data_IF_450417662580
#
_entry.id   IF_450417662580
#
_cell.length_a   1.000
_cell.length_b   1.000
_cell.length_c   1.000
_cell.angle_alpha   90.00
_cell.angle_beta   90.00
_cell.angle_gamma   90.00
#
_symmetry.space_group_name_H-M   'P 1'
#
loop_
_entity.id
_entity.type
_entity.pdbx_description
1 polymer ?
#
# COMPACT_ATOMS: atom_id res chain seq x y z
N UNK A 1 -36.34 5.00 5.14
CA UNK A 1 -36.28 4.96 3.43
C UNK A 1 -34.73 4.99 3.12
N UNK A 2 -34.47 3.48 3.65
CA UNK A 2 -33.02 3.11 3.28
C UNK A 2 -32.49 1.54 2.90
N UNK A 3 -33.30 1.10 1.60
CA UNK A 3 -32.70 -0.10 0.87
C UNK A 3 -32.76 -0.35 -0.28
N UNK A 4 -32.71 -1.68 -0.94
CA UNK A 4 -32.78 -1.77 -2.22
C UNK A 4 -31.88 -1.40 -3.12
N UNK A 5 -30.11 -1.21 -3.11
CA UNK A 5 -29.12 -0.94 -3.97
C UNK A 5 -28.43 -2.33 -4.25
N UNK A 6 -28.30 -3.08 -3.31
CA UNK A 6 -27.11 -4.08 -3.77
C UNK A 6 -26.87 -5.09 -4.52
N UNK A 7 -28.21 -6.25 -4.98
CA UNK A 7 -28.66 -6.93 -5.64
C UNK A 7 -27.90 -7.22 -7.02
N UNK A 8 -28.06 -5.77 -7.84
CA UNK A 8 -28.04 -5.81 -9.38
C UNK A 8 -26.44 -5.63 -9.70
N UNK A 9 -25.41 -5.63 -9.05
CA UNK A 9 -23.94 -5.55 -8.80
C UNK A 9 -22.95 -6.71 -9.35
N UNK A 10 -24.23 -8.18 -8.42
CA UNK A 10 -22.97 -8.99 -8.66
C UNK A 10 -23.07 -9.80 -9.91
N UNK A 11 -24.31 -9.94 -10.22
CA UNK A 11 -24.93 -10.39 -11.55
C UNK A 11 -24.44 -10.15 -13.02
N UNK A 12 -23.12 -8.88 -12.76
CA UNK A 12 -22.57 -7.83 -13.79
C UNK A 12 -21.55 -7.63 -14.05
N UNK A 13 -20.42 -7.90 -12.54
CA UNK A 13 -19.24 -7.93 -12.06
C UNK A 13 -18.62 -8.90 -12.49
N UNK A 14 -17.00 -9.10 -13.78
CA UNK A 14 -16.70 -10.12 -13.97
C UNK A 14 -14.98 -9.51 -13.98
N UNK A 15 -14.42 -10.95 -13.98
CA UNK A 15 -12.68 -10.67 -13.83
C UNK A 15 -12.12 -11.49 -15.43
N UNK A 16 -10.81 -11.32 -15.47
CA UNK A 16 -10.27 -11.94 -16.01
C UNK A 16 -9.06 -11.87 -16.89
N UNK A 17 -8.30 -12.76 -16.97
CA UNK A 17 -7.02 -12.64 -17.49
C UNK A 17 -6.72 -12.75 -19.16
N UNK A 18 -6.32 -11.64 -19.56
CA UNK A 18 -6.57 -11.74 -21.02
C UNK A 18 -5.20 -11.60 -22.04
N UNK A 19 -4.67 -11.84 -22.96
CA UNK A 19 -3.41 -11.63 -23.76
C UNK A 19 -3.48 -10.69 -24.62
N UNK A 20 -4.59 -10.45 -25.19
CA UNK A 20 -4.79 -9.13 -25.70
C UNK A 20 -5.66 -8.01 -25.46
N UNK A 21 -5.93 -6.76 -25.56
CA UNK A 21 -6.61 -5.95 -25.17
C UNK A 21 -7.63 -6.30 -26.03
N UNK A 22 -9.53 -6.30 -25.32
CA UNK A 22 -10.42 -6.71 -25.88
C UNK A 22 -11.27 -5.69 -26.40
N UNK A 23 -12.13 -5.38 -27.74
CA UNK A 23 -12.90 -4.41 -27.76
C UNK A 23 -14.40 -4.53 -27.35
N UNK A 24 -14.71 -3.48 -26.60
CA UNK A 24 -16.29 -3.46 -25.89
C UNK A 24 -17.05 -3.65 -26.99
N UNK A 25 -18.41 -4.17 -26.58
CA UNK A 25 -19.53 -5.07 -27.36
C UNK A 25 -20.87 -4.34 -27.54
N UNK A 26 -21.75 -4.46 -27.79
CA UNK A 26 -23.03 -3.57 -27.63
C UNK A 26 -23.10 -4.03 -25.65
N UNK A 27 -23.03 -5.52 -25.21
CA UNK A 27 -23.34 -6.06 -23.88
C UNK A 27 -22.58 -5.92 -22.96
N UNK A 28 -21.14 -5.75 -23.65
CA UNK A 28 -20.02 -5.87 -22.58
C UNK A 28 -18.85 -4.93 -22.47
N UNK A 29 -18.48 -4.07 -21.56
CA UNK A 29 -17.75 -3.09 -21.10
C UNK A 29 -16.64 -3.37 -20.85
N UNK A 30 -15.31 -3.85 -21.41
CA UNK A 30 -14.06 -3.85 -20.98
C UNK A 30 -13.35 -2.95 -20.00
N UNK A 31 -12.46 -3.12 -18.65
CA UNK A 31 -11.76 -1.96 -18.39
C UNK A 31 -10.39 -2.69 -17.85
N UNK A 32 -9.10 -2.25 -17.70
CA UNK A 32 -8.20 -2.72 -16.85
C UNK A 32 -7.65 -1.20 -16.00
N UNK A 33 -6.48 -1.75 -15.48
CA UNK A 33 -6.05 -0.50 -14.70
C UNK A 33 -4.61 -1.10 -14.82
N UNK A 34 -3.75 -1.85 -15.37
CA UNK A 34 -2.49 -2.63 -15.60
C UNK A 34 -1.43 -1.20 -15.73
N UNK A 35 -1.58 -0.09 -16.53
CA UNK A 35 -1.17 0.51 -17.05
C UNK A 35 -1.20 2.19 -16.04
N UNK A 36 -2.96 2.02 -15.43
CA UNK A 36 -2.84 2.88 -14.58
C UNK A 36 -2.65 3.47 -12.98
N UNK A 37 -2.51 1.83 -12.33
CA UNK A 37 -2.28 2.06 -11.03
C UNK A 37 -0.80 0.89 -11.05
N UNK A 38 0.03 1.30 -11.77
CA UNK A 38 1.56 1.07 -11.46
C UNK A 38 2.19 1.35 -9.90
N UNK A 39 2.48 0.39 -9.69
CA UNK A 39 3.14 0.13 -8.41
C UNK A 39 4.73 0.35 -8.30
N UNK A 40 4.99 1.42 -7.56
CA UNK A 40 6.25 1.86 -7.31
C UNK A 40 7.13 1.35 -6.43
N UNK A 41 7.73 0.51 -7.15
CA UNK A 41 9.02 -0.69 -6.61
C UNK A 41 9.88 -0.01 -5.80
N UNK A 42 10.86 -0.52 -5.11
CA UNK A 42 11.85 -0.43 -4.10
C UNK A 42 13.45 -1.21 -5.48
N UNK A 43 12.76 -2.53 -5.15
CA UNK A 43 13.97 -3.67 -6.07
C UNK A 43 12.77 -4.57 -6.50
N UNK A 44 12.73 -6.08 -5.87
CA UNK A 44 12.13 -6.73 -6.70
C UNK A 44 10.24 -6.86 -6.07
N UNK A 45 9.85 -6.11 -5.32
CA UNK A 45 8.61 -5.96 -4.94
C UNK A 45 8.02 -5.69 -5.89
N UNK A 46 6.65 -5.90 -5.92
CA UNK A 46 5.64 -5.24 -7.32
C UNK A 46 4.30 -5.24 -6.91
N UNK A 47 3.98 -5.55 -5.29
CA UNK A 47 2.80 -4.84 -4.50
C UNK A 47 2.87 -5.30 -3.21
N UNK A 48 1.16 -5.68 -2.48
CA UNK A 48 0.28 -4.97 -3.05
C UNK A 48 0.44 -3.37 -3.26
N UNK A 49 -1.17 -3.14 -4.31
CA UNK A 49 -0.81 -1.62 -4.67
C UNK A 49 -1.28 -1.12 -3.19
N UNK A 50 -1.57 0.24 -3.12
CA UNK A 50 -1.47 1.17 -1.95
C UNK A 50 -2.80 1.41 -1.54
N UNK A 51 -3.27 2.05 -0.41
CA UNK A 51 -4.13 2.33 -0.40
C UNK A 51 -5.41 3.25 -0.90
N UNK A 52 -4.11 4.18 -1.44
CA UNK A 52 -5.40 5.21 -2.81
C UNK A 52 -5.43 4.27 -3.64
N UNK A 53 -4.49 3.62 -4.40
CA UNK A 53 -5.23 2.63 -5.76
C UNK A 53 -6.28 1.92 -5.65
N UNK A 54 -6.55 1.21 -4.04
CA UNK A 54 -7.31 0.67 -3.87
C UNK A 54 -8.79 1.84 -3.67
N UNK A 55 -8.41 2.62 -2.81
CA UNK A 55 -9.89 3.69 -3.06
C UNK A 55 -10.07 4.12 -4.58
N UNK A 56 -9.13 4.43 -5.26
CA UNK A 56 -9.40 5.07 -6.72
C UNK A 56 -10.40 4.13 -7.50
N UNK A 57 -9.55 2.91 -7.63
CA UNK A 57 -10.01 1.41 -8.40
C UNK A 57 -11.64 1.45 -7.76
N UNK A 58 -11.93 1.48 -5.82
CA UNK A 58 -13.54 1.12 -5.98
C UNK A 58 -14.00 2.47 -6.05
N UNK A 59 -13.77 3.44 -6.04
CA UNK A 59 -14.14 4.86 -6.74
C UNK A 59 -14.96 4.82 -8.36
N UNK A 60 -13.76 4.37 -9.47
CA UNK A 60 -13.54 3.61 -10.31
C UNK A 60 -15.08 2.81 -10.71
N UNK A 61 -14.50 1.68 -9.74
CA UNK A 61 -15.82 0.58 -10.35
C UNK A 61 -17.21 1.05 -10.11
N UNK A 62 -17.45 1.63 -9.06
CA UNK A 62 -18.43 2.00 -8.73
C UNK A 62 -19.03 3.19 -9.69
N UNK A 63 -18.33 4.13 -9.94
CA UNK A 63 -18.81 5.24 -11.36
C UNK A 63 -19.13 4.02 -12.51
N UNK A 64 -18.35 2.67 -12.59
CA UNK A 64 -19.11 2.06 -14.07
C UNK A 64 -20.26 1.81 -13.59
N UNK A 65 -20.54 0.73 -12.74
CA UNK A 65 -21.94 0.17 -12.19
C UNK A 65 -23.28 1.02 -12.11
N UNK A 66 -22.89 2.30 -11.68
CA UNK A 66 -23.78 3.38 -11.25
C UNK A 66 -23.91 4.07 -12.65
N UNK A 67 -23.03 3.50 -13.91
CA UNK A 67 -22.97 4.32 -15.23
C UNK A 67 -24.01 4.05 -15.97
N UNK A 68 -25.14 4.87 -16.30
CA UNK A 68 -26.58 5.17 -16.63
C UNK A 68 -26.37 4.27 -18.72
N UNK A 69 -25.22 4.63 -19.23
CA UNK A 69 -24.61 4.07 -20.59
C UNK A 69 -23.86 2.33 -20.64
N UNK A 70 -23.81 2.15 -19.69
CA UNK A 70 -23.67 0.86 -18.71
C UNK A 70 -24.43 0.29 -18.10
N UNK A 71 -25.68 0.20 -17.91
CA UNK A 71 -26.74 -0.38 -17.04
C UNK A 71 -27.16 -1.49 -17.26
N UNK A 72 -27.24 -1.62 -19.06
CA UNK A 72 -27.64 -3.03 -19.46
C UNK A 72 -26.27 -3.79 -20.00
N UNK A 73 -25.33 -3.57 -19.64
CA UNK A 73 -24.10 -4.15 -19.68
C UNK A 73 -23.51 -4.72 -18.73
N UNK A 74 -22.58 -6.06 -19.10
CA UNK A 74 -21.58 -6.85 -18.25
C UNK A 74 -20.40 -5.91 -18.36
N UNK A 75 -20.07 -5.78 -16.94
CA UNK A 75 -18.54 -4.74 -16.67
C UNK A 75 -17.45 -5.92 -16.35
N UNK A 76 -16.59 -6.26 -17.19
CA UNK A 76 -15.23 -6.87 -16.81
C UNK A 76 -13.84 -6.32 -17.17
N UNK A 77 -13.47 -6.38 -15.67
CA UNK A 77 -12.14 -5.71 -15.55
C UNK A 77 -11.43 -6.97 -15.74
N UNK A 78 -10.23 -6.61 -16.63
CA UNK A 78 -9.53 -7.49 -17.21
C UNK A 78 -8.17 -6.95 -17.07
N UNK A 79 -7.22 -7.98 -16.65
CA UNK A 79 -5.52 -7.70 -16.47
C UNK A 79 -4.79 -8.49 -17.90
N UNK A 80 -3.08 -8.24 -17.78
CA UNK A 80 -2.85 -9.17 -18.56
C UNK A 80 -2.45 -10.33 -17.94
N UNK A 81 -1.51 -11.11 -19.15
CA UNK A 81 -0.98 -12.02 -18.41
C UNK A 81 0.79 -12.45 -17.65
N UNK A 82 0.94 -10.52 -17.81
CA UNK A 82 2.12 -10.77 -16.46
C UNK A 82 1.69 -10.76 -15.46
N UNK A 83 2.22 -12.18 -14.29
CA UNK A 83 1.96 -12.50 -12.92
C UNK A 83 2.01 -11.68 -12.27
N UNK A 84 2.76 -10.44 -11.78
CA UNK A 84 2.50 -9.63 -11.12
C UNK A 84 1.43 -8.28 -11.24
N UNK A 85 1.53 -8.05 -12.32
CA UNK A 85 -0.09 -7.19 -13.09
C UNK A 85 -1.86 -8.09 -12.15
N UNK A 86 -1.59 -9.69 -12.79
CA UNK A 86 -2.51 -10.31 -12.62
C UNK A 86 -2.51 -10.21 -10.64
N UNK A 87 -2.04 -10.84 -10.01
CA UNK A 87 -1.82 -10.45 -8.91
C UNK A 87 -2.37 -9.32 -7.87
N UNK A 88 -1.94 -8.14 -8.50
CA UNK A 88 -2.29 -6.26 -7.92
C UNK A 88 -3.24 -6.52 -8.38
N UNK A 89 -4.16 -7.06 -9.53
CA UNK A 89 -5.82 -6.94 -9.74
C UNK A 89 -6.33 -7.62 -9.01
N UNK A 90 -5.99 -8.92 -8.89
CA UNK A 90 -6.37 -9.50 -8.26
C UNK A 90 -7.09 -9.13 -6.66
N UNK A 91 -5.91 -8.15 -6.11
CA UNK A 91 -6.51 -7.83 -4.60
C UNK A 91 -7.40 -6.75 -4.99
N UNK A 92 -7.20 -5.66 -5.90
CA UNK A 92 -7.56 -4.44 -5.96
C UNK A 92 -9.70 -5.27 -6.34
N UNK A 93 -9.50 -6.29 -7.29
CA UNK A 93 -11.26 -6.94 -7.65
C UNK A 93 -11.74 -7.43 -6.14
N UNK A 94 -10.76 -8.43 -5.39
CA UNK A 94 -11.13 -8.97 -3.99
C UNK A 94 -11.32 -8.36 -3.21
N UNK A 95 -10.96 -7.24 -2.88
CA UNK A 95 -10.94 -5.89 -1.93
C UNK A 95 -12.00 -5.54 -2.43
N UNK A 96 -12.51 -4.83 -3.28
CA UNK A 96 -13.21 -4.60 -3.68
C UNK A 96 -14.78 -4.96 -3.07
N UNK A 97 -14.71 -6.65 -3.53
CA UNK A 97 -15.72 -7.74 -3.01
C UNK A 97 -15.90 -7.75 -1.62
N UNK A 98 -14.80 -7.54 -0.76
CA UNK A 98 -14.79 -7.69 0.52
C UNK A 98 -15.21 -6.32 1.40
N UNK A 99 -15.49 -5.28 0.57
CA UNK A 99 -15.20 -3.73 1.18
C UNK A 99 -16.87 -3.29 0.74
N UNK A 100 -17.18 -3.43 -0.73
CA UNK A 100 -19.15 -2.95 -1.10
C UNK A 100 -19.43 -4.44 -1.51
N UNK A 101 -19.31 -5.66 -1.71
CA UNK A 101 -20.08 -6.73 -1.80
C UNK A 101 -20.08 -7.63 -0.60
N UNK A 102 -19.38 -6.81 0.36
CA UNK A 102 -19.85 -7.78 1.82
C UNK A 102 -18.77 -8.86 2.04
N UNK A 103 -18.73 -9.77 0.87
CA UNK A 103 -18.10 -11.28 1.05
C UNK A 103 -17.23 -11.24 1.85
N UNK A 104 -17.03 -12.52 2.32
CA UNK A 104 -15.66 -12.96 2.95
C UNK A 104 -14.26 -13.09 2.22
N UNK A 105 -13.24 -12.71 2.83
CA UNK A 105 -11.68 -12.69 2.08
C UNK A 105 -11.41 -14.31 1.34
N UNK A 106 -12.48 -15.77 2.21
CA UNK A 106 -12.23 -16.80 1.47
C UNK A 106 -13.13 -17.27 -0.01
N UNK A 107 -14.40 -16.44 0.43
CA UNK A 107 -15.24 -16.57 -1.28
C UNK A 107 -14.45 -15.53 -2.18
N UNK A 108 -14.30 -14.33 -1.93
CA UNK A 108 -13.60 -13.32 -3.00
C UNK A 108 -12.56 -14.20 -3.52
N UNK A 109 -11.69 -15.02 -2.58
CA UNK A 109 -10.63 -15.31 -2.92
C UNK A 109 -11.00 -16.59 -3.50
N UNK A 110 -11.83 -17.69 -3.60
CA UNK A 110 -12.41 -18.96 -4.06
C UNK A 110 -12.54 -18.24 -5.36
N UNK A 111 -13.57 -17.07 -5.74
CA UNK A 111 -13.87 -16.52 -6.77
C UNK A 111 -12.98 -16.04 -7.95
N UNK A 112 -11.47 -15.92 -7.22
CA UNK A 112 -10.41 -15.40 -7.90
C UNK A 112 -9.58 -16.70 -8.18
N UNK A 113 -9.71 -17.79 -7.72
CA UNK A 113 -9.08 -19.06 -8.27
C UNK A 113 -9.73 -20.10 -8.95
N UNK A 114 -11.37 -19.84 -8.93
CA UNK A 114 -12.04 -20.91 -9.71
C UNK A 114 -11.73 -20.59 -11.08
N UNK A 115 -11.21 -21.75 -11.69
CA UNK A 115 -10.94 -21.81 -13.60
C UNK A 115 -9.44 -22.49 -13.33
N UNK A 116 -9.40 -22.80 -14.80
CA UNK A 116 -7.97 -23.20 -15.29
C UNK A 116 -7.28 -21.93 -15.35
N UNK A 117 -7.00 -21.51 -14.32
CA UNK A 117 -5.94 -20.35 -14.34
C UNK A 117 -4.87 -20.45 -13.39
N UNK A 118 -3.39 -20.24 -14.03
CA UNK A 118 -2.04 -20.48 -13.36
C UNK A 118 -2.42 -19.67 -11.80
N UNK A 119 -1.87 -19.94 -10.69
CA UNK A 119 -1.98 -19.56 -8.92
C UNK A 119 -1.47 -17.75 -9.72
N UNK A 120 -1.85 -17.21 -8.39
CA UNK A 120 -1.09 -15.62 -8.28
C UNK A 120 0.21 -15.83 -7.73
N UNK A 121 1.06 -15.19 -8.48
CA UNK A 121 2.19 -14.60 -7.57
C UNK A 121 2.24 -14.27 -6.46
N UNK A 122 3.08 -14.90 -5.29
CA UNK A 122 3.11 -14.15 -3.94
C UNK A 122 4.00 -12.74 -4.13
N UNK A 123 3.60 -11.95 -3.32
CA UNK A 123 4.02 -10.45 -3.18
C UNK A 123 5.83 -11.16 -2.00
N UNK A 124 6.52 -10.67 -2.72
CA UNK A 124 7.56 -10.83 -2.32
C UNK A 124 8.24 -9.05 -1.45
N UNK A 125 9.60 -8.78 -0.67
CA UNK A 125 9.30 -7.88 0.41
C UNK A 125 10.61 -6.89 -1.08
N UNK A 126 10.49 -5.79 -0.32
CA UNK A 126 11.77 -5.08 -0.33
C UNK A 126 13.61 -5.31 -0.59
N UNK A 127 13.88 -6.62 -0.35
CA UNK A 127 15.31 -6.94 0.12
C UNK A 127 15.76 -7.12 -0.94
N UNK A 128 16.89 -6.33 -1.39
CA UNK A 128 18.06 -7.13 -1.92
C UNK A 128 18.43 -8.48 -1.98
N UNK A 129 17.88 -9.49 -2.89
CA UNK A 129 18.09 -10.79 -2.74
C UNK A 129 17.21 -11.68 -3.15
N UNK A 130 17.43 -12.75 -1.96
CA UNK A 130 16.12 -14.07 -2.04
C UNK A 130 15.01 -13.26 -1.02
N UNK A 131 13.94 -13.67 -1.21
CA UNK A 131 13.04 -13.57 -0.18
C UNK A 131 12.07 -14.65 0.33
N UNK A 132 12.52 -14.56 1.47
CA UNK A 132 12.22 -15.61 2.48
C UNK A 132 10.58 -16.10 2.70
N UNK A 133 9.79 -15.48 2.46
CA UNK A 133 8.07 -15.51 3.08
C UNK A 133 7.82 -15.20 1.96
N UNK A 134 6.51 -15.69 1.30
CA UNK A 134 5.26 -15.72 0.32
C UNK A 134 3.97 -14.66 0.89
N UNK A 135 3.90 -14.05 0.62
CA UNK A 135 2.61 -13.38 1.15
C UNK A 135 1.52 -13.47 -0.19
N UNK A 136 0.76 -13.67 0.36
CA UNK A 136 -0.66 -14.73 -0.75
C UNK A 136 -1.48 -13.04 -1.29
N UNK A 137 -2.40 -13.15 -2.22
CA UNK A 137 -3.62 -12.60 -2.13
C UNK A 137 -3.96 -13.04 -1.04
N UNK A 138 -4.97 -13.44 -0.53
CA UNK A 138 -5.68 -14.12 0.45
C UNK A 138 -5.00 -13.23 1.67
N UNK A 139 -4.23 -13.48 2.13
CA UNK A 139 -3.26 -12.50 3.26
C UNK A 139 -3.97 -11.18 3.15
N UNK A 140 -3.75 -10.39 1.41
CA UNK A 140 -4.24 -9.29 1.71
C UNK A 140 -5.43 -9.44 1.75
N UNK A 141 -6.35 -9.51 1.25
CA UNK A 141 -7.98 -9.86 1.78
C UNK A 141 -8.28 -9.93 2.95
N UNK A 142 -7.30 -10.83 3.62
CA UNK A 142 -7.82 -11.31 5.19
C UNK A 142 -7.26 -9.76 6.10
N UNK A 143 -5.89 -9.27 6.20
CA UNK A 143 -5.90 -7.79 6.38
C UNK A 143 -6.35 -6.99 6.14
N UNK A 144 -7.56 -6.62 4.90
CA UNK A 144 -7.96 -5.53 4.15
C UNK A 144 -9.23 -5.76 5.75
N UNK A 145 -9.97 -7.10 5.27
CA UNK A 145 -11.12 -7.31 6.20
C UNK A 145 -10.91 -7.00 7.95
N UNK A 146 -9.39 -7.19 8.48
CA UNK A 146 -9.27 -7.23 10.00
C UNK A 146 -9.02 -5.59 10.21
N UNK A 147 -8.91 -4.55 9.32
CA UNK A 147 -8.37 -3.19 8.91
C UNK A 147 -10.34 -2.48 8.96
N UNK A 148 -11.06 -3.43 7.95
CA UNK A 148 -12.08 -2.73 8.21
C UNK A 148 -12.86 -3.19 9.68
N UNK A 149 -12.93 -4.35 10.33
CA UNK A 149 -13.39 -4.86 11.35
C UNK A 149 -12.80 -4.21 12.52
N UNK A 150 -12.14 -3.07 12.71
CA UNK A 150 -11.09 -2.51 14.03
C UNK A 150 -10.95 -1.15 13.07
N UNK A 151 -12.14 -0.79 12.35
CA UNK A 151 -12.29 0.85 11.64
C UNK A 151 -11.17 1.61 11.31
N UNK A 152 -9.63 0.87 11.38
CA UNK A 152 -8.70 1.54 10.27
C UNK A 152 -8.86 1.96 9.35
N UNK A 153 -10.00 1.76 8.61
CA UNK A 153 -9.97 2.40 7.36
C UNK A 153 -11.94 2.41 7.11
N UNK A 154 -12.27 3.63 6.99
CA UNK A 154 -13.37 4.17 6.54
C UNK A 154 -13.44 4.66 4.85
N UNK A 155 -14.18 4.03 4.23
CA UNK A 155 -14.28 4.83 2.35
C UNK A 155 -15.10 6.01 2.43
N UNK A 156 -15.74 6.49 3.41
CA UNK A 156 -16.53 7.60 3.24
C UNK A 156 -15.88 9.09 4.20
N UNK A 157 -14.80 8.40 5.05
CA UNK A 157 -14.03 9.56 5.46
C UNK A 157 -12.10 9.55 5.28
N UNK A 158 -11.74 8.54 3.86
CA UNK A 158 -10.50 8.75 3.74
C UNK A 158 -10.71 9.46 2.87
N UNK A 159 -9.49 10.60 2.96
CA UNK A 159 -8.85 11.84 2.42
C UNK A 159 -7.83 10.96 1.47
N UNK A 160 -7.93 11.02 0.13
CA UNK A 160 -6.95 9.91 -0.73
C UNK A 160 -6.08 11.26 -1.16
N UNK A 161 -6.53 12.32 -1.13
CA UNK A 161 -5.39 13.38 -1.64
C UNK A 161 -4.67 14.06 -0.25
N UNK A 162 -4.84 14.20 0.77
CA UNK A 162 -4.23 13.89 2.16
C UNK A 162 -2.77 12.61 1.92
N UNK A 163 -3.23 11.41 1.86
CA UNK A 163 -2.63 10.52 1.23
C UNK A 163 -1.28 10.64 0.49
N UNK A 164 -2.01 11.32 -0.89
CA UNK A 164 -1.03 11.09 -1.96
C UNK A 164 0.08 12.10 -1.62
N UNK A 165 -0.70 13.45 -1.00
CA UNK A 165 0.58 14.07 -0.69
C UNK A 165 1.54 13.39 0.08
N UNK A 166 0.78 13.25 1.07
CA UNK A 166 1.72 13.33 2.02
C UNK A 166 2.73 11.51 2.33
N UNK A 167 2.50 10.99 1.39
CA UNK A 167 3.24 9.98 0.59
C UNK A 167 4.98 10.21 0.03
N UNK A 168 4.65 10.91 -0.35
CA UNK A 168 5.74 11.81 -1.29
C UNK A 168 7.05 12.23 -0.52
N UNK A 169 8.11 11.78 -1.10
CA UNK A 169 9.20 12.75 -0.04
C UNK A 169 9.40 13.69 0.30
N UNK A 170 9.19 14.76 -0.57
CA UNK A 170 8.93 16.53 -0.63
C UNK A 170 7.97 16.80 0.57
N UNK A 171 7.04 15.93 1.23
CA UNK A 171 6.22 16.45 1.66
C UNK A 171 6.30 15.79 3.50
N UNK A 172 7.39 15.14 2.98
CA UNK A 172 7.65 13.97 4.69
C UNK A 172 7.94 12.40 4.66
N UNK A 173 7.17 11.91 3.67
CA UNK A 173 7.46 10.41 3.10
C UNK A 173 6.68 9.67 4.53
N UNK A 174 5.33 10.09 4.86
CA UNK A 174 4.45 9.48 5.89
C UNK A 174 3.43 8.90 5.49
N UNK A 175 2.90 7.78 6.19
CA UNK A 175 1.93 7.43 5.94
C UNK A 175 1.26 6.67 7.25
N UNK A 176 0.10 7.47 7.45
CA UNK A 176 -0.83 6.05 8.69
C UNK A 176 -1.14 5.15 8.28
N UNK A 177 -0.71 4.05 9.38
CA UNK A 177 -1.41 2.18 9.46
C UNK A 177 -2.40 1.89 10.40
N UNK A 178 -2.45 2.87 11.43
CA UNK A 178 -3.75 2.94 12.42
C UNK A 178 -4.24 4.29 12.46
N UNK A 179 -5.07 5.03 11.71
CA UNK A 179 -5.73 6.03 12.02
C UNK A 179 -5.85 6.69 13.37
N UNK A 180 -5.00 7.77 14.34
CA UNK A 180 -5.13 8.39 15.36
C UNK A 180 -4.33 7.59 16.20
N UNK A 181 -3.42 6.31 15.96
CA UNK A 181 -2.72 5.67 16.61
C UNK A 181 -1.38 5.48 16.15
N UNK A 182 -1.03 5.00 14.79
CA UNK A 182 0.59 4.63 14.28
C UNK A 182 0.38 5.53 13.20
N UNK A 183 1.97 6.48 13.51
CA UNK A 183 2.01 6.74 11.81
C UNK A 183 3.72 7.17 11.61
N UNK A 184 3.87 6.27 10.29
CA UNK A 184 4.91 5.78 9.78
C UNK A 184 5.92 6.37 9.15
N UNK A 185 6.80 6.98 9.11
CA UNK A 185 7.58 7.78 8.36
C UNK A 185 8.87 7.78 8.21
N UNK A 186 9.55 8.67 7.20
CA UNK A 186 11.45 8.55 6.88
C UNK A 186 11.66 8.93 8.01
N UNK A 187 13.17 8.81 8.43
CA UNK A 187 13.88 9.44 9.35
C UNK A 187 14.53 10.93 9.18
N UNK A 188 13.93 11.68 10.74
CA UNK A 188 14.77 13.09 9.99
C UNK A 188 15.76 13.08 10.01
N UNK A 189 16.07 14.29 9.54
CA UNK A 189 18.01 14.70 9.15
C UNK A 189 17.91 16.17 10.26
N UNK A 190 19.41 16.96 10.53
CA UNK A 190 19.69 17.59 11.26
C UNK A 190 19.65 19.16 10.64
N UNK A 191 19.39 19.18 9.79
CA UNK A 191 18.68 21.08 8.85
C UNK A 191 17.58 20.14 7.96
N UNK A 192 16.83 21.30 7.04
CA UNK A 192 16.05 21.08 5.90
C UNK A 192 16.60 21.77 4.94
N UNK A 193 16.90 20.56 4.15
CA UNK A 193 18.24 20.56 2.82
C UNK A 193 17.72 20.04 1.38
N UNK A 194 17.79 20.41 0.60
CA UNK A 194 17.85 19.71 -0.63
C UNK A 194 18.93 18.94 -0.83
N UNK A 195 19.49 17.41 -1.15
CA UNK A 195 20.74 17.08 -1.25
C UNK A 195 20.62 16.25 -2.63
N UNK A 196 21.66 16.58 -3.76
CA UNK A 196 21.33 15.45 -4.55
C UNK A 196 19.74 15.36 -5.06
N UNK A 197 19.11 16.51 -5.14
CA UNK A 197 17.35 16.72 -5.78
C UNK A 197 16.93 15.75 -4.66
N UNK A 198 17.39 15.15 -3.73
CA UNK A 198 16.52 14.54 -2.63
C UNK A 198 15.90 15.73 -1.27
N UNK A 199 15.44 15.55 -0.89
CA UNK A 199 14.88 16.23 0.19
C UNK A 199 14.88 15.91 1.29
N UNK A 200 15.89 16.53 2.36
CA UNK A 200 15.68 16.03 3.71
C UNK A 200 15.11 17.22 4.69
N UNK A 201 14.28 16.50 5.72
CA UNK A 201 13.30 17.00 6.56
C UNK A 201 14.21 17.46 7.67
N UNK A 202 14.38 18.23 8.45
CA UNK A 202 14.40 18.35 9.69
C UNK A 202 13.37 17.95 10.59
N UNK A 203 13.26 17.48 12.13
CA UNK A 203 12.02 17.44 12.55
C UNK A 203 10.94 18.73 12.58
N UNK A 204 11.16 19.87 12.89
CA UNK A 204 10.39 20.93 12.58
C UNK A 204 9.12 20.85 11.63
N UNK A 205 9.87 20.09 10.29
CA UNK A 205 9.13 19.91 9.04
C UNK A 205 7.99 18.99 9.70
N UNK A 206 7.71 18.55 10.16
CA UNK A 206 6.54 17.59 10.86
C UNK A 206 5.53 17.81 11.76
N UNK A 207 5.98 19.34 12.57
CA UNK A 207 5.04 19.93 13.74
C UNK A 207 3.79 20.39 13.59
N UNK A 208 3.64 20.67 11.95
CA UNK A 208 2.38 21.38 11.84
C UNK A 208 1.61 19.92 11.77
N UNK A 209 1.99 18.93 11.39
CA UNK A 209 1.13 17.91 10.82
C UNK A 209 0.96 16.91 11.77
N UNK A 210 2.13 16.55 13.19
CA UNK A 210 1.96 16.55 14.16
C UNK A 210 1.08 16.71 15.12
N UNK A 211 1.01 18.05 15.29
CA UNK A 211 -0.06 19.10 16.33
C UNK A 211 -1.51 18.65 15.39
N UNK A 212 -1.31 19.07 14.23
CA UNK A 212 -3.06 18.95 13.39
C UNK A 212 -3.81 17.57 14.09
N UNK A 213 -2.75 16.14 13.83
CA UNK A 213 -3.37 14.99 13.83
C UNK A 213 -3.13 14.13 15.29
N UNK A 214 -2.75 15.78 16.32
CA UNK A 214 -2.69 14.99 18.16
C UNK A 214 -1.51 13.60 17.94
N UNK A 215 -0.55 14.02 17.52
CA UNK A 215 0.84 12.78 17.53
C UNK A 215 1.87 13.39 18.91
N UNK A 216 1.89 12.44 19.79
CA UNK A 216 2.05 13.36 21.39
C UNK A 216 3.48 12.38 21.80
N UNK A 217 4.09 11.63 20.54
CA UNK A 217 5.09 10.96 21.23
C UNK A 217 5.57 10.18 19.58
N UNK A 218 7.01 10.44 19.58
CA UNK A 218 7.78 10.45 18.64
C UNK A 218 8.90 8.87 19.38
N UNK A 219 8.75 8.06 18.41
CA UNK A 219 9.81 6.62 18.63
C UNK A 219 10.96 6.67 17.65
N UNK A 220 12.66 6.63 17.77
CA UNK A 220 13.49 6.25 16.80
C UNK A 220 13.92 4.92 17.18
N UNK A 221 13.88 4.19 16.07
CA UNK A 221 14.75 3.04 15.81
C UNK A 221 16.22 3.00 15.42
N UNK A 222 16.63 3.95 14.68
CA UNK A 222 18.14 3.89 13.79
C UNK A 222 19.01 4.89 14.97
N UNK A 223 20.30 5.05 14.67
CA UNK A 223 21.67 5.61 14.92
C UNK A 223 21.06 6.87 14.91
N UNK A 224 21.27 7.70 16.18
CA UNK A 224 21.16 9.44 16.05
C UNK A 224 21.35 10.22 15.06
N UNK A 225 20.64 11.24 14.37
CA UNK A 225 20.61 11.59 13.48
C UNK A 225 20.30 13.00 13.49
N UNK A 226 19.87 13.25 14.70
CA UNK A 226 19.61 14.89 14.55
C UNK A 226 19.08 14.21 16.36
N UNK A 227 19.31 15.70 17.06
CA UNK A 227 19.09 15.67 18.96
C UNK A 227 17.34 15.67 18.70
N UNK A 228 17.28 14.76 19.96
CA UNK A 228 15.80 14.36 20.47
C UNK A 228 15.45 15.66 20.78
N UNK A 229 15.86 16.33 21.65
CA UNK A 229 14.99 17.85 22.31
C UNK A 229 14.83 18.41 21.36
N UNK A 230 15.16 18.40 19.77
CA UNK A 230 13.91 19.64 18.92
C UNK A 230 12.72 19.08 19.13
N UNK A 231 12.32 17.40 19.40
CA UNK A 231 11.18 16.63 19.80
C UNK A 231 10.26 17.63 21.14
N UNK A 232 11.39 17.12 22.24
CA UNK A 232 10.77 17.50 23.68
C UNK A 232 10.80 19.37 23.95
N UNK A 233 11.61 19.97 23.60
CA UNK A 233 11.34 21.20 23.58
C UNK A 233 10.30 22.05 23.00
N UNK A 234 9.95 21.27 21.79
CA UNK A 234 8.38 21.37 20.93
C UNK A 234 7.35 20.79 21.89
N UNK A 235 7.03 20.01 23.06
CA UNK A 235 5.87 19.33 23.54
C UNK A 235 5.81 18.30 23.01
N UNK A 236 6.45 17.20 22.49
CA UNK A 236 6.47 15.80 21.75
C UNK A 236 6.83 14.96 22.97
N UNK A 237 6.76 13.93 23.62
CA UNK A 237 7.62 12.53 24.41
C UNK A 237 8.64 12.04 23.20
N UNK A 238 9.84 11.94 23.15
CA UNK A 238 10.96 10.55 22.28
C UNK A 238 11.57 10.00 23.47
N UNK A 239 11.85 8.72 22.48
CA UNK A 239 12.23 7.55 22.96
C UNK A 239 13.15 6.86 21.49
N UNK A 240 14.19 6.24 22.41
CA UNK A 240 15.18 5.93 21.50
C UNK A 240 14.56 4.45 21.78
N UNK A 241 14.58 3.51 20.54
CA UNK A 241 14.46 2.28 20.76
C UNK A 241 15.40 1.70 19.54
N UNK A 242 16.87 1.88 19.60
CA UNK A 242 17.28 1.79 18.81
C UNK A 242 18.19 -0.02 18.60
N UNK A 243 17.89 -0.72 16.93
CA UNK A 243 18.09 -1.61 16.59
C UNK A 243 18.95 -1.99 15.35
N UNK A 244 19.93 -2.61 14.69
CA UNK A 244 20.70 -2.53 13.61
C UNK A 244 20.11 -2.34 12.47
N UNK A 245 20.13 -1.99 11.40
CA UNK A 245 19.48 -1.67 9.86
C UNK A 245 19.10 -3.15 9.53
N UNK A 246 18.24 -3.47 8.61
CA UNK A 246 18.10 -4.58 8.36
C UNK A 246 17.86 -5.76 8.94
N UNK A 247 17.98 -5.85 10.42
CA UNK A 247 17.83 -6.93 11.66
C UNK A 247 16.70 -7.33 11.86
N UNK A 248 16.55 -8.04 13.08
CA UNK A 248 14.88 -7.81 14.33
C UNK A 248 15.24 -7.12 15.13
N UNK A 249 14.25 -6.59 15.93
CA UNK A 249 14.42 -6.31 17.27
C UNK A 249 14.10 -7.37 18.63
N UNK A 250 15.37 -7.51 19.64
CA UNK A 250 15.19 -7.85 20.40
C UNK A 250 13.64 -8.27 21.30
N UNK A 251 13.35 -8.92 22.23
CA UNK A 251 12.16 -8.88 23.16
C UNK A 251 12.51 -8.02 24.04
N UNK A 252 13.13 -7.28 24.11
CA UNK A 252 12.98 -6.05 25.43
C UNK A 252 12.81 -5.23 24.66
N UNK A 253 13.50 -4.84 23.31
CA UNK A 253 12.89 -3.83 22.89
C UNK A 253 11.64 -3.90 22.10
N UNK A 254 11.04 -5.07 21.73
CA UNK A 254 9.96 -5.61 21.37
C UNK A 254 8.51 -5.10 23.05
N UNK A 255 8.91 -5.15 24.01
CA UNK A 255 8.20 -5.13 24.96
C UNK A 255 7.89 -3.54 25.52
N UNK A 256 9.10 -3.26 25.22
CA UNK A 256 9.27 -1.56 25.50
C UNK A 256 8.67 -0.92 24.66
N UNK A 257 8.50 -0.92 23.22
CA UNK A 257 7.92 -0.67 22.12
C UNK A 257 6.12 -0.96 22.34
N UNK A 258 5.97 -2.07 22.64
CA UNK A 258 4.31 -1.63 23.14
C UNK A 258 3.73 -1.27 24.55
N UNK A 259 4.98 -1.62 25.34
CA UNK A 259 4.59 -0.56 26.55
C UNK A 259 4.42 0.77 26.56
N UNK A 260 5.27 1.43 25.74
CA UNK A 260 5.40 3.39 25.37
C UNK A 260 3.89 3.38 24.50
N UNK A 261 3.52 2.71 23.69
CA UNK A 261 2.20 2.96 22.74
C UNK A 261 1.17 2.07 23.64
N UNK A 262 0.76 1.68 24.52
CA UNK A 262 -0.13 0.96 25.11
C UNK A 262 -0.19 2.18 26.79
N UNK A 263 0.93 3.07 27.15
CA UNK A 263 1.05 4.19 27.46
C UNK A 263 1.22 5.56 27.15
N UNK A 264 0.21 6.05 25.45
CA UNK A 264 0.50 6.92 24.93
C UNK A 264 -0.98 7.63 24.89
N UNK A 265 -1.58 8.59 25.27
CA UNK A 265 -3.28 8.89 25.01
C UNK A 265 -3.68 8.90 23.24
N UNK A 266 -2.36 9.76 22.94
CA UNK A 266 -2.31 10.21 21.03
C UNK A 266 -1.77 9.48 20.51
N UNK A 267 -1.47 9.69 19.20
CA UNK A 267 -0.88 8.89 18.00
C UNK A 267 0.67 8.86 18.68
N UNK A 268 1.25 7.93 18.40
CA UNK A 268 2.65 7.74 18.25
C UNK A 268 3.03 7.67 16.35
N UNK A 269 4.38 8.24 16.33
CA UNK A 269 4.90 8.69 15.37
C UNK A 269 6.14 7.94 15.33
N UNK A 270 6.56 6.77 14.48
CA UNK A 270 7.47 5.60 14.46
C UNK A 270 8.17 5.79 13.46
N UNK A 271 9.80 6.43 13.67
CA UNK A 271 10.64 6.27 12.08
C UNK A 271 11.91 5.03 12.41
N UNK A 272 12.22 4.80 11.55
CA UNK A 272 13.76 4.14 11.69
C UNK A 272 14.50 4.92 10.38
N UNK A 273 15.40 4.74 9.80
CA UNK A 273 15.88 5.33 8.46
C UNK A 273 15.11 5.93 7.26
N UNK A 274 14.46 4.62 6.97
CA UNK A 274 13.27 4.94 5.54
C UNK A 274 12.01 4.46 6.31
N UNK A 275 11.71 4.35 7.57
CA UNK A 275 10.11 4.26 8.18
C UNK A 275 9.45 3.04 7.22
N UNK A 276 10.25 1.99 6.50
CA UNK A 276 9.40 0.85 6.14
C UNK A 276 10.35 -0.85 7.07
N UNK A 277 10.84 -1.27 7.28
CA UNK A 277 11.65 -2.46 7.74
C UNK A 277 11.49 -2.21 9.22
N UNK A 278 12.03 -1.80 10.13
CA UNK A 278 12.21 -1.77 11.88
C UNK A 278 10.50 -1.05 12.12
N UNK A 279 10.09 -0.15 11.61
CA UNK A 279 8.90 0.36 11.45
C UNK A 279 8.06 -0.24 11.45
N UNK A 280 7.67 -0.76 10.59
CA UNK A 280 6.55 -1.98 10.28
C UNK A 280 6.59 -3.39 10.82
N UNK A 281 8.17 -3.51 11.21
CA UNK A 281 7.78 -4.70 12.23
C UNK A 281 7.00 -4.35 13.26
N UNK A 282 7.86 -3.13 14.17
CA UNK A 282 7.18 -2.90 15.54
C UNK A 282 5.94 -2.72 15.36
N UNK A 283 5.31 -1.90 14.73
CA UNK A 283 3.88 -1.45 14.13
C UNK A 283 2.95 -3.08 14.20
N UNK A 284 3.48 -3.88 13.29
CA UNK A 284 3.30 -5.41 12.95
C UNK A 284 2.98 -6.02 14.54
N UNK A 285 3.85 -5.86 15.42
CA UNK A 285 3.88 -6.74 16.85
C UNK A 285 2.13 -6.22 17.67
N UNK A 286 2.52 -4.82 17.64
CA UNK A 286 1.03 -4.16 18.11
C UNK A 286 -0.21 -4.69 17.40
N UNK A 287 -0.25 -5.10 16.39
CA UNK A 287 -1.30 -5.33 15.13
C UNK A 287 -1.71 -6.61 15.91
N UNK A 288 -0.94 -7.36 15.91
CA UNK A 288 -0.84 -9.01 16.32
C UNK A 288 -1.27 -8.77 17.76
N UNK A 289 -0.45 -8.25 18.44
CA UNK A 289 -0.98 -8.10 20.02
C UNK A 289 -2.25 -7.43 20.44
N UNK A 290 -2.89 -6.64 19.25
CA UNK A 290 -3.97 -5.72 20.03
C UNK A 290 -5.15 -6.19 18.98
N UNK A 291 -4.92 -6.62 17.94
CA UNK A 291 -5.86 -6.73 16.91
C UNK A 291 -6.24 -8.02 16.63
N UNK A 292 -4.93 -8.76 16.62
CA UNK A 292 -5.16 -10.40 16.21
C UNK A 292 -5.05 -10.87 14.88
N UNK A 293 -4.34 -9.55 14.05
CA UNK A 293 -3.84 -10.19 13.39
C UNK A 293 -2.80 -11.15 12.80
N UNK A 294 -2.47 -12.14 12.09
CA UNK A 294 -1.24 -12.74 11.95
C UNK A 294 -0.53 -12.07 10.99
N UNK A 295 0.80 -12.22 11.41
CA UNK A 295 1.97 -12.34 10.66
C UNK A 295 1.70 -11.67 9.09
N UNK A 296 1.39 -12.50 8.46
CA UNK A 296 0.86 -12.48 6.99
C UNK A 296 -0.57 -11.09 6.82
N UNK A 297 -1.19 -11.45 7.63
CA UNK A 297 -2.35 -10.29 7.67
C UNK A 297 -1.97 -8.89 7.84
N UNK A 298 -0.72 -8.58 9.01
CA UNK A 298 -0.44 -7.21 9.51
C UNK A 298 1.30 -6.91 8.27
N UNK A 299 1.89 -8.01 7.79
CA UNK A 299 2.56 -7.84 6.85
C UNK A 299 1.79 -6.93 5.37
N UNK A 300 0.87 -7.72 4.70
CA UNK A 300 -0.13 -6.95 3.75
C UNK A 300 -0.56 -5.47 4.12
N UNK A 301 -1.10 -5.54 5.64
CA UNK A 301 -2.13 -3.90 5.88
C UNK A 301 -1.00 -3.31 6.29
N UNK A 302 0.26 -3.38 6.62
CA UNK A 302 1.21 -2.05 6.60
C UNK A 302 1.33 -2.06 5.29
N UNK A 303 1.82 -3.22 4.01
CA UNK A 303 2.27 -2.69 3.07
C UNK A 303 1.18 -1.96 1.99
N UNK A 304 0.01 -1.91 2.11
CA UNK A 304 -1.15 -1.32 1.90
C UNK A 304 -0.94 0.07 2.35
N UNK A 305 -0.77 0.33 2.91
CA UNK A 305 -0.80 1.44 3.74
C UNK A 305 0.22 2.06 3.58
N UNK A 306 1.50 1.36 3.70
CA UNK A 306 2.80 1.83 3.47
C UNK A 306 3.87 1.07 2.59
N UNK A 307 4.08 0.54 0.97
CA UNK A 307 4.50 0.04 0.17
C UNK A 307 5.89 -0.23 0.88
N UNK A 308 6.58 -1.57 0.39
CA UNK A 308 7.75 -1.78 1.17
C UNK A 308 7.99 -2.04 2.36
N UNK A 309 6.99 -2.04 3.20
CA UNK A 309 7.55 -2.59 5.05
C UNK A 309 7.55 -3.76 5.03
N UNK A 310 8.29 -3.86 5.55
CA UNK A 310 8.47 -5.21 6.67
C UNK A 310 9.44 -5.75 5.96
N UNK A 311 11.03 -6.58 6.16
CA UNK A 311 11.84 -6.71 5.54
C UNK A 311 12.66 -7.84 5.81
N UNK A 312 13.04 -8.51 5.05
CA UNK A 312 13.74 -9.65 4.99
C UNK A 312 13.47 -10.87 5.95
N UNK A 313 14.51 -10.76 6.71
CA UNK A 313 14.04 -11.40 8.17
C UNK A 313 13.01 -11.02 8.99
N UNK A 314 12.97 -9.75 9.28
CA UNK A 314 11.72 -9.33 10.05
C UNK A 314 10.62 -10.10 9.98
N UNK A 315 10.25 -10.43 8.21
CA UNK A 315 8.97 -11.04 8.16
C UNK A 315 8.92 -12.59 8.81
N UNK A 316 9.99 -13.48 9.05
CA UNK A 316 9.90 -14.14 9.54
C UNK A 316 9.83 -14.22 11.15
N UNK A 317 10.32 -12.98 11.41
CA UNK A 317 10.31 -12.56 13.02
C UNK A 317 8.79 -12.58 13.67
N UNK A 318 8.34 -11.67 12.70
CA UNK A 318 6.60 -11.38 13.15
C UNK A 318 5.36 -13.09 13.14
N UNK A 319 6.28 -13.89 12.03
CA UNK A 319 5.56 -15.11 12.27
C UNK A 319 5.89 -16.13 13.73
N UNK A 320 7.05 -15.99 14.09
CA UNK A 320 7.51 -16.66 15.29
C UNK A 320 7.07 -15.90 16.24
N UNK A 321 6.65 -14.92 16.16
CA UNK A 321 5.96 -13.85 17.69
C UNK A 321 4.40 -13.64 17.25
N UNK A 322 4.08 -14.67 16.27
CA UNK A 322 2.64 -14.15 16.48
C UNK A 322 1.38 -15.11 17.48
N UNK A 323 2.10 -15.99 17.38
CA UNK A 323 1.37 -16.98 18.67
C UNK A 323 1.64 -16.44 20.64
N UNK A 324 2.83 -15.97 20.47
CA UNK A 324 3.28 -14.79 21.71
C UNK A 324 2.61 -13.73 21.88
N UNK A 325 2.43 -13.06 20.80
CA UNK A 325 1.66 -12.00 20.72
C UNK A 325 0.30 -11.77 21.11
N UNK A 326 -0.05 -12.96 20.14
CA UNK A 326 -1.95 -13.12 20.76
C UNK A 326 -1.95 -13.14 21.84
N UNK A 327 -1.02 -14.48 22.84
CA UNK A 327 -1.36 -15.07 24.11
C UNK A 327 -0.93 -13.75 25.34
N UNK A 328 0.11 -12.54 24.92
CA UNK A 328 0.08 -11.57 25.31
C UNK A 328 -1.29 -10.67 25.54
N UNK A 329 -2.00 -10.63 24.40
CA UNK A 329 -3.49 -9.65 23.74
C UNK A 329 -4.50 -10.35 24.53
N UNK A 330 -4.80 -11.61 24.45
CA UNK A 330 -5.85 -12.28 25.27
C UNK A 330 -5.72 -11.99 26.82
N UNK A 331 -4.25 -12.00 27.00
CA UNK A 331 -4.03 -11.66 29.06
C UNK A 331 -4.49 -10.79 29.22
N UNK A 332 -3.96 -10.35 28.10
CA UNK A 332 -4.36 -7.86 28.84
C UNK A 332 -6.16 -8.30 28.68
N UNK A 333 -6.93 -8.50 27.90
CA UNK A 333 -8.06 -8.25 27.16
C UNK A 333 -8.80 -9.21 28.19
N UNK A 334 -8.72 -10.23 29.13
CA UNK A 334 -9.10 -10.94 29.98
C UNK A 334 -8.89 -10.16 31.50
N UNK A 335 -7.62 -9.42 31.89
CA UNK A 335 -7.81 -8.91 32.79
C UNK A 335 -7.88 -7.58 32.71
N UNK A 336 -8.36 -6.66 31.90
CA UNK A 336 -8.93 -5.33 31.99
C UNK A 336 -10.96 -6.36 32.07
N UNK A 337 -11.10 -7.24 31.18
CA UNK A 337 -12.64 -7.18 31.63
C UNK A 337 -12.76 -7.69 32.87
N UNK A 338 -11.83 -8.14 33.45
CA UNK A 338 -12.64 -8.87 35.01
C UNK A 338 -11.72 -7.56 35.58
N UNK A 339 -11.01 -6.75 35.52
CA UNK A 339 -11.14 -5.12 36.54
C UNK A 339 -12.63 -4.19 36.09
N UNK A 340 -12.75 -4.02 34.90
CA UNK A 340 -13.90 -3.69 34.31
C UNK A 340 -15.20 -4.44 35.55
N UNK A 341 -15.31 -5.31 35.44
CA UNK A 341 -16.43 -6.62 36.26
C UNK A 341 -16.15 -6.70 37.78
N UNK A 342 -14.95 -5.92 37.93
CA UNK A 342 -14.84 -5.35 39.47
C UNK A 342 -14.95 -4.27 40.25
N UNK A 343 -14.81 -3.25 38.75
CA UNK A 343 -15.34 -1.78 39.53
C UNK A 343 -16.99 -1.80 39.30
N UNK A 344 -17.83 -2.27 38.19
CA UNK A 344 -19.04 -2.34 37.95
C UNK A 344 -19.74 -2.20 39.84
N UNK A 345 -19.75 -4.02 40.60
CA UNK A 345 -19.97 -4.19 41.76
C UNK A 345 -19.93 -2.80 42.86
N UNK A 346 -18.79 -2.09 42.78
CA UNK A 346 -18.14 -1.41 43.60
C UNK A 346 -18.82 -0.41 43.43
N UNK A 347 -19.47 -0.11 42.48
CA UNK A 347 -20.44 1.51 42.14
C UNK A 347 -22.23 1.30 42.98
N UNK A 348 -21.75 0.06 43.02
CA UNK A 348 -23.76 -0.12 43.63
C UNK A 348 -23.47 -0.02 45.34
N UNK A 349 -22.07 -0.01 45.58
CA UNK A 349 -22.09 -0.60 47.23
C UNK A 349 -21.76 0.94 47.26
N UNK A 350 -21.41 2.21 46.28
CA UNK A 350 -20.53 3.33 46.70
C UNK A 350 -21.64 4.38 47.06
N UNK A 351 -22.99 3.78 47.50
CA UNK A 351 -23.87 5.21 47.73
C UNK A 351 -24.09 5.21 49.40
N UNK A 352 -23.69 4.73 50.14
CA UNK A 352 -23.64 4.52 51.28
C UNK A 352 -22.28 4.39 51.94
N UNK A 353 -21.48 5.09 51.76
CA UNK A 353 -20.57 5.52 52.72
C UNK A 353 -19.77 7.18 52.40
N UNK A 354 -20.41 8.31 52.88
CA UNK A 354 -19.49 9.45 52.58
C UNK A 354 -18.69 9.65 54.02
N UNK A 355 -17.34 9.43 53.83
CA UNK A 355 -16.58 10.00 55.08
C UNK A 355 -14.99 10.49 54.53
N UNK A 356 -14.69 11.56 54.38
CA UNK A 356 -13.62 12.27 53.74
C UNK A 356 -12.27 12.19 54.78
N UNK A 357 -11.09 11.65 53.56
CA UNK A 357 -9.71 12.30 54.07
C UNK A 357 -9.15 11.81 53.13
N UNK A 358 -7.73 12.97 52.70
CA UNK A 358 -6.91 12.39 51.22
C UNK A 358 -5.34 12.21 51.79
N UNK A 359 -4.71 11.25 51.30
CA UNK A 359 -3.18 10.80 51.64
C UNK A 359 -2.81 10.55 49.82
N UNK A 360 -2.65 11.41 48.67
CA UNK A 360 -2.24 11.33 47.85
C UNK A 360 -0.89 11.00 47.64
N UNK A 361 -0.38 9.70 47.84
CA UNK A 361 1.15 9.54 47.48
C UNK A 361 1.17 9.40 45.72
N UNK A 362 1.98 10.09 45.37
CA UNK A 362 2.48 10.04 44.20
C UNK A 362 3.44 9.71 43.22
N UNK A 363 4.04 8.27 43.21
CA UNK A 363 4.46 8.01 42.82
C UNK A 363 4.66 7.91 41.10
N UNK A 364 5.23 8.81 40.40
CA UNK A 364 5.66 9.30 39.57
C UNK A 364 6.62 8.63 38.24
N UNK A 365 5.91 7.87 37.45
CA UNK A 365 6.24 6.35 36.75
C UNK A 365 7.56 6.92 35.59
N UNK A 366 7.53 8.19 35.24
CA UNK A 366 8.80 8.43 34.91
C UNK A 366 10.37 8.54 34.79
N UNK A 367 10.11 8.53 36.58
CA UNK A 367 11.48 8.40 37.20
C UNK A 367 12.04 6.66 36.90
N UNK A 368 11.61 5.83 37.20
CA UNK A 368 11.46 4.12 36.35
C UNK A 368 12.79 4.30 35.15
N UNK A 369 11.49 4.83 34.17
CA UNK A 369 11.53 4.85 32.66
C UNK A 369 12.71 5.83 32.33
N UNK A 370 13.49 6.89 32.90
CA UNK A 370 14.72 7.46 33.05
C UNK A 370 15.71 6.24 33.07
N UNK A 371 15.54 5.99 34.59
CA UNK A 371 16.75 5.10 35.11
C UNK A 371 17.08 4.07 33.92
N UNK A 372 15.81 2.86 33.93
CA UNK A 372 16.35 2.20 32.44
C UNK A 372 16.08 2.08 31.02
N UNK A 373 16.30 3.99 30.94
CA UNK A 373 17.01 4.55 29.70
C UNK A 373 18.69 4.63 29.64
N UNK A 374 19.37 4.81 30.78
CA UNK A 374 20.58 5.64 31.31
C UNK A 374 20.95 3.86 30.84
N UNK A 375 20.86 2.55 31.81
CA UNK A 375 21.76 1.39 31.94
C UNK A 375 21.88 0.85 29.96
N UNK A 376 21.25 1.25 29.32
CA UNK A 376 21.92 0.70 27.88
C UNK A 376 22.19 1.31 26.86
N UNK A 377 22.94 2.55 27.78
CA UNK A 377 24.06 3.91 26.21
C UNK A 377 25.15 2.51 26.09
N UNK A 378 25.37 1.58 26.20
CA UNK A 378 26.29 0.46 25.45
C UNK A 378 26.93 1.36 23.86
N UNK A 379 28.06 1.95 24.11
CA UNK A 379 28.60 2.16 22.53
C UNK A 379 28.65 1.08 21.98
N UNK A 380 28.17 0.84 21.09
CA UNK A 380 28.38 -0.65 19.87
C UNK A 380 28.70 0.09 18.62
N UNK A 381 30.08 0.78 18.67
CA UNK A 381 30.89 0.89 17.81
C UNK A 381 30.56 0.53 16.64
N UNK A 382 29.40 0.32 15.53
CA UNK A 382 29.32 -0.19 14.35
C UNK A 382 30.20 0.96 13.44
N UNK A 383 31.05 0.41 12.76
CA UNK A 383 32.44 1.35 12.00
C UNK A 383 31.79 0.78 10.78
N UNK A 384 30.78 0.39 10.24
CA UNK A 384 30.58 0.09 9.11
C UNK A 384 30.21 1.08 8.08
N UNK A 385 31.12 1.93 7.56
CA UNK A 385 31.14 3.12 6.72
C UNK A 385 30.22 2.74 5.23
N UNK A 386 29.53 1.69 5.09
CA UNK A 386 28.78 1.37 4.15
C UNK A 386 27.73 1.95 4.07
N UNK A 387 27.20 1.34 2.91
CA UNK A 387 25.49 2.05 2.36
C UNK A 387 24.54 1.33 3.10
N UNK A 388 23.90 1.34 4.18
CA UNK A 388 22.67 0.47 4.54
C UNK A 388 21.58 0.78 3.62
N UNK A 389 20.73 -1.25 4.10
CA UNK A 389 19.89 -0.87 3.44
C UNK A 389 18.63 -0.12 3.44
N UNK A 390 18.46 1.21 4.55
CA UNK A 390 17.65 2.23 4.41
C UNK A 390 18.20 3.27 3.94
N UNK A 391 19.52 3.89 3.52
CA UNK A 391 20.00 4.64 2.62
C UNK A 391 19.47 3.81 1.35
N UNK A 392 19.69 2.91 0.51
CA UNK A 392 19.70 2.24 -0.41
C UNK A 392 17.83 2.25 -1.15
N UNK A 393 16.93 2.41 -0.25
CA UNK A 393 15.93 2.11 -0.31
C UNK A 393 15.28 3.74 -0.17
N UNK A 394 15.96 4.81 0.45
CA UNK A 394 15.85 6.17 0.04
C UNK A 394 16.30 6.84 -1.25
N UNK A 395 17.26 6.22 -1.58
CA UNK A 395 17.56 6.72 -3.35
C UNK A 395 16.93 5.86 -3.93
N UNK A 396 16.22 4.83 -3.29
CA UNK A 396 15.50 4.24 -4.86
C UNK A 396 14.04 5.41 -4.84
N UNK A 397 13.19 5.66 -3.45
CA UNK A 397 12.57 7.02 -3.55
C UNK A 397 12.97 7.98 -4.11
N UNK A 398 13.62 8.68 -3.87
CA UNK A 398 14.41 9.71 -4.46
C UNK A 398 14.00 9.71 -5.82
N UNK A 399 14.60 8.70 -7.06
CA UNK A 399 13.97 8.58 -8.18
C UNK A 399 12.74 8.66 -8.79
N UNK A 400 11.63 8.38 -8.05
CA UNK A 400 10.05 7.97 -7.99
C UNK A 400 10.00 9.90 -8.83
N UNK A 401 9.34 10.14 -10.13
CA UNK A 401 9.04 11.26 -11.21
C UNK A 401 7.51 11.76 -10.61
N UNK A 402 7.82 13.13 -10.13
CA UNK A 402 6.62 13.89 -9.75
C UNK A 402 5.43 13.32 -10.13
N UNK A 403 4.66 13.25 -9.59
CA UNK A 403 3.25 12.66 -10.39
C UNK A 403 2.66 14.41 -10.50
N UNK A 404 1.79 14.56 -11.21
CA UNK A 404 1.67 15.98 -11.41
C UNK A 404 0.03 16.06 -10.73
N UNK A 405 -0.47 16.43 -10.09
CA UNK A 405 -1.74 16.84 -9.58
C UNK A 405 -2.37 17.30 -10.32
N UNK A 406 -3.08 15.73 -11.89
CA UNK A 406 -4.13 16.38 -12.66
C UNK A 406 -4.64 15.12 -13.38
N UNK A 407 -5.09 14.30 -12.70
CA UNK A 407 -6.19 13.17 -12.93
C UNK A 407 -7.14 14.01 -12.31
N UNK A 408 -7.39 15.31 -12.99
CA UNK A 408 -8.51 16.03 -12.94
C UNK A 408 -9.82 16.15 -12.21
N UNK A 409 -9.63 16.60 -11.26
CA UNK A 409 -11.31 17.38 -10.33
C UNK A 409 -12.68 17.02 -11.47
N UNK A 410 -13.85 16.71 -11.33
CA UNK A 410 -14.55 16.91 -11.98
C UNK A 410 -15.25 17.79 -11.96
N UNK A 411 -15.29 19.26 -11.73
CA UNK A 411 -16.27 19.95 -11.43
C UNK A 411 -17.20 20.43 -12.69
N UNK A 412 -18.41 20.06 -12.79
CA UNK A 412 -19.55 20.17 -13.57
C UNK A 412 -19.06 21.77 -13.56
N UNK A 413 -19.28 22.31 -15.40
CA UNK A 413 -20.15 23.28 -15.74
C UNK A 413 -21.49 23.08 -16.14
N UNK A 414 -22.52 23.47 -15.42
CA UNK A 414 -23.98 23.91 -16.18
C UNK A 414 -24.01 24.74 -16.99
N UNK A 415 -24.48 24.27 -18.22
CA UNK A 415 -24.74 24.53 -19.34
C UNK A 415 -24.97 26.20 -19.65
N UNK A 416 -24.59 27.05 -20.31
CA UNK A 416 -25.19 28.25 -20.95
C UNK A 416 -25.06 28.40 -22.15
N UNK A 417 -25.95 28.98 -22.70
CA UNK A 417 -26.02 28.98 -24.21
C UNK A 417 -25.30 30.16 -24.72
N UNK A 418 -25.01 29.84 -26.21
CA UNK A 418 -24.00 30.83 -27.01
C UNK A 418 -25.40 31.87 -27.49
N UNK A 419 -24.59 32.99 -28.41
CA UNK A 419 -25.38 33.13 -29.48
C UNK A 419 -23.90 33.90 -30.13
N UNK A 420 -23.88 33.11 -31.54
CA UNK A 420 -23.39 33.64 -33.36
C UNK A 420 -22.53 35.30 -33.52
N UNK A 421 -22.53 34.73 -34.26
CA UNK A 421 -21.36 36.03 -35.25
C UNK A 421 -20.06 36.48 -35.10
N UNK A 422 -19.22 36.70 -36.08
CA UNK A 422 -19.03 35.89 -37.68
C UNK A 422 -17.33 36.79 -38.46
N UNK A 423 -16.73 35.76 -39.43
CA UNK A 423 -16.58 36.03 -39.93
C UNK A 423 -15.37 37.21 -39.89
N UNK A 424 -13.84 36.70 -40.53
CA UNK A 424 -13.10 37.63 -41.78
C UNK A 424 -12.00 36.51 -41.75
N UNK A 425 -11.49 36.39 -43.36
CA UNK A 425 -9.45 36.27 -43.61
C UNK A 425 -9.32 37.64 -44.05
N UNK A 426 -7.68 37.36 -44.34
CA UNK A 426 -7.27 37.07 -45.72
C UNK A 426 -5.98 36.16 -45.36
N UNK A 427 -5.70 35.51 -46.32
CA UNK A 427 -5.04 35.70 -48.08
C UNK A 427 -4.12 35.84 -48.45
N UNK A 428 -2.73 35.07 -48.85
CA UNK A 428 -1.81 35.65 -49.39
C UNK A 428 -1.20 34.11 -49.23
N UNK A 429 -0.67 33.21 -50.05
CA UNK A 429 0.52 33.09 -51.60
C UNK A 429 1.41 33.33 -51.28
N UNK A 430 2.50 32.32 -52.61
CA UNK A 430 1.67 31.67 -53.08
C UNK A 430 3.44 30.38 -53.49
N UNK A 431 3.15 29.10 -54.62
CA UNK A 431 4.14 28.55 -55.00
C UNK A 431 5.75 28.63 -55.47
N UNK A 432 6.66 27.94 -55.78
CA UNK A 432 6.35 26.48 -56.76
C UNK A 432 7.27 25.33 -56.33
N UNK A 433 7.63 24.17 -56.72
CA UNK A 433 7.57 23.82 -57.82
C UNK A 433 9.32 23.67 -58.56
N UNK A 434 9.57 22.34 -59.44
CA UNK A 434 9.35 21.04 -58.83
C UNK A 434 10.39 20.65 -60.40
N UNK A 435 11.05 19.17 -60.04
CA UNK A 435 11.69 18.28 -61.44
C UNK A 435 11.89 16.84 -60.93
N UNK A 436 12.56 16.10 -61.99
CA UNK A 436 12.40 15.05 -61.47
C UNK A 436 13.93 14.55 -62.23
N UNK A 437 14.51 12.78 -62.48
CA UNK A 437 15.18 12.09 -63.35
C UNK A 437 16.93 11.92 -62.07
N UNK A 438 17.37 11.04 -62.27
CA UNK A 438 16.96 9.82 -62.54
C UNK A 438 18.23 8.90 -63.59
N UNK A 439 18.67 7.68 -63.00
CA UNK A 439 18.99 6.49 -63.83
C UNK A 439 19.81 5.71 -62.81
N UNK A 440 20.30 4.24 -63.45
CA UNK A 440 21.34 3.29 -63.05
C UNK A 440 21.72 3.08 -64.30
N UNK A 441 22.64 1.69 -63.84
CA UNK A 441 23.54 0.52 -63.21
C UNK A 441 24.76 0.04 -63.26
N UNK A 442 25.49 -0.71 -62.37
CA UNK A 442 26.45 -1.31 -62.60
C UNK A 442 26.78 -2.40 -61.21
N UNK A 443 26.93 -3.54 -61.07
CA UNK A 443 27.44 -4.57 -61.19
C UNK A 443 29.07 -4.73 -60.51
N UNK A 444 29.61 -5.09 -60.07
CA UNK A 444 30.22 -6.97 -59.94
C UNK A 444 30.60 -7.40 -58.63
N UNK A 445 30.48 -8.99 -58.44
CA UNK A 445 29.53 -10.28 -59.26
C UNK A 445 30.84 -11.06 -58.77
N UNK A 446 30.86 -11.95 -58.07
CA UNK A 446 31.95 -13.22 -57.61
C UNK A 446 30.99 -14.03 -56.50
N UNK A 447 30.33 -15.32 -56.08
CA UNK A 447 31.00 -16.17 -56.89
C UNK A 447 32.59 -17.18 -55.88
N UNK A 448 32.12 -17.85 -55.04
CA UNK A 448 31.76 -18.99 -55.39
C UNK A 448 31.72 -20.03 -53.72
N UNK A 449 30.70 -21.53 -54.04
CA UNK A 449 29.80 -22.23 -54.67
C UNK A 449 28.67 -23.09 -54.42
N UNK A 450 28.74 -24.41 -54.03
CA UNK A 450 27.94 -25.34 -53.43
C UNK A 450 28.26 -26.34 -52.38
N UNK A 451 27.48 -27.55 -52.18
CA UNK A 451 26.45 -28.30 -52.54
C UNK A 451 26.07 -29.56 -51.40
N UNK A 452 24.38 -30.08 -51.40
CA UNK A 452 24.10 -30.84 -52.05
C UNK A 452 22.45 -31.18 -51.94
N UNK A 453 22.00 -31.87 -52.85
CA UNK A 453 20.64 -32.44 -51.80
C UNK A 453 20.05 -33.85 -51.86
N UNK A 454 19.55 -35.02 -51.68
CA UNK A 454 18.20 -35.59 -51.17
C UNK A 454 17.35 -35.44 -50.62
N UNK A 455 15.77 -34.62 -50.61
CA UNK A 455 14.95 -35.38 -51.18
C UNK A 455 14.28 -36.78 -50.72
N UNK A 456 13.23 -36.41 -50.53
CA UNK A 456 11.41 -36.60 -50.37
C UNK A 456 10.82 -36.44 -50.27
N UNK A 457 9.14 -36.51 -50.61
CA UNK A 457 8.31 -36.07 -51.02
C UNK A 457 6.89 -36.66 -50.95
N UNK A 458 5.75 -36.09 -50.64
CA UNK A 458 4.63 -36.67 -50.63
C UNK A 458 3.96 -35.37 -50.79
N UNK A 459 1.97 -36.17 -50.99
CA UNK A 459 1.15 -35.02 -51.94
C UNK A 459 -0.11 -34.85 -51.56
N UNK A 460 -0.44 -33.28 -51.91
CA UNK A 460 -2.08 -33.02 -51.82
C UNK A 460 -3.44 -34.06 -51.57
N UNK A 461 -4.71 -33.72 -51.38
CA UNK A 461 -4.83 -32.11 -51.02
C UNK A 461 -6.40 -31.41 -50.01
N UNK A 462 -6.52 -30.01 -50.76
CA UNK A 462 -7.75 -29.69 -50.58
C UNK A 462 -8.99 -30.19 -49.52
N UNK A 463 -9.49 -29.41 -48.54
CA UNK A 463 -9.95 -28.07 -48.06
C UNK A 463 -10.83 -27.66 -46.97
N UNK A 464 -11.50 -26.82 -46.85
CA UNK A 464 -11.57 -25.82 -45.30
C UNK A 464 -12.90 -26.24 -44.48
N UNK A 465 -12.77 -25.82 -43.53
CA UNK A 465 -14.12 -25.89 -42.78
C UNK A 465 -13.71 -25.33 -40.89
N UNK A 466 -14.47 -25.31 -40.43
CA UNK A 466 -14.37 -25.03 -38.88
C UNK A 466 -13.75 -23.88 -38.24
N UNK A 467 -14.26 -22.74 -37.78
CA UNK A 467 -13.76 -21.82 -36.44
C UNK A 467 -13.47 -22.71 -35.33
N UNK A 468 -13.13 -22.80 -34.66
CA UNK A 468 -13.09 -23.58 -33.31
C UNK A 468 -12.16 -22.12 -32.36
N UNK A 469 -12.16 -21.11 -32.30
CA UNK A 469 -11.73 -20.12 -31.40
C UNK A 469 -12.68 -20.64 -30.13
N UNK A 470 -11.76 -21.35 -29.11
CA UNK A 470 -12.55 -21.70 -27.64
C UNK A 470 -13.02 -20.69 -27.03
N UNK A 471 -14.16 -20.29 -26.56
CA UNK A 471 -15.08 -19.46 -26.35
C UNK A 471 -15.13 -19.68 -24.39
N UNK A 472 -13.59 -19.68 -23.78
CA UNK A 472 -13.11 -19.67 -22.63
C UNK A 472 -14.06 -18.09 -21.53
N UNK A 473 -14.95 -18.05 -22.03
CA UNK A 473 -15.29 -16.73 -21.42
C UNK A 473 -16.62 -16.62 -20.67
N UNK A 474 -16.84 -16.14 -19.54
CA UNK A 474 -17.98 -15.99 -18.43
C UNK A 474 -18.78 -16.54 -17.94
N UNK A 475 -18.64 -17.22 -16.87
CA UNK A 475 -19.80 -17.13 -16.02
C UNK A 475 -19.33 -17.68 -14.49
N UNK A 476 -18.91 -16.20 -13.67
CA UNK A 476 -18.87 -16.23 -12.24
C UNK A 476 -19.93 -14.96 -11.39
N UNK A 477 -19.98 -15.40 -10.22
CA UNK A 477 -21.26 -14.49 -9.71
C UNK A 477 -22.49 -14.80 -10.32
#
# INVERSE_FOLDING_TARGET
IQEQHNIKAEERLYFATLRSKPKSTANTHYFCTDDEFVYENFYADFGPLNLAMLYRYCCKLNKKLKSFTLTRKRIVHYTSFDQRKRSNAAVLIGGYAVIYLKKTPEEAYRALISGSNAAYLPFRDASFGNCTFNLTVLDCLLGIRKALQHGFFNFEAFDVDEYEHYERVENGDLNWIVPGKFLAFSGPHPKTKVENGYPLHAPEAYFPYFRKHNVTTIIRLNKKIYDAKRFTDAGFNHYDLFFPDGTTPNDIIARRFLHICENTDGAVAVHCKAGLGRTGTLIGCYLMKHYRFTAGEAIAWIRICRPGSVIGPQQNFLEEKQAALWSLGDNQHSQKAKQEERAVPHLITSMEELTLNPTHINTNPNAVIRYFCFMFQGEQTDTGLGLTQGDKLRALKSRRSPRPATTSALRLSMGATSPFKSTKYPTSSSSAAAKRIGKSPSSTMSNIRRSVIPKTSFITPFSPTSHHLLYNLLLFF
#
